data_IF_834142602523
#
_entry.id   IF_834142602523
#
_cell.length_a   1.000
_cell.length_b   1.000
_cell.length_c   1.000
_cell.angle_alpha   90.00
_cell.angle_beta   90.00
_cell.angle_gamma   90.00
#
_symmetry.space_group_name_H-M   'P 1'
#
loop_
_entity.id
_entity.type
_entity.pdbx_description
1 polymer ?
#
# COMPACT_ATOMS: atom_id res chain seq x y z
N UNK A 1 -10.24 0.88 -1.44
CA UNK A 1 -8.89 1.09 -1.27
C UNK A 1 -8.49 2.34 -0.51
N UNK A 2 -8.79 3.47 -1.46
CA UNK A 2 -8.55 4.87 -1.59
C UNK A 2 -9.75 5.87 -0.24
N UNK A 3 -9.94 4.92 0.33
CA UNK A 3 -11.41 5.45 1.42
C UNK A 3 -10.74 5.75 2.51
N UNK A 4 -9.56 5.06 2.93
CA UNK A 4 -8.86 5.26 4.02
C UNK A 4 -7.43 6.68 4.20
N UNK A 5 -7.32 7.40 3.00
CA UNK A 5 -6.08 8.07 2.46
C UNK A 5 -5.85 8.95 3.42
N UNK A 6 -6.44 9.78 4.32
CA UNK A 6 -6.45 11.09 4.86
C UNK A 6 -6.79 10.50 6.30
N UNK A 7 -6.69 9.70 6.66
CA UNK A 7 -6.97 8.64 8.33
C UNK A 7 -6.06 8.75 9.21
N UNK A 8 -4.50 8.49 8.50
CA UNK A 8 -3.37 8.71 9.45
C UNK A 8 -3.22 7.90 10.38
N UNK A 9 -3.31 8.24 11.74
CA UNK A 9 -3.42 7.58 12.92
C UNK A 9 -4.43 6.59 12.98
N UNK A 10 -5.42 7.20 12.40
CA UNK A 10 -6.93 6.11 12.77
C UNK A 10 -6.75 5.46 11.37
N UNK A 11 -6.08 5.44 10.79
CA UNK A 11 -5.82 4.17 9.40
C UNK A 11 -6.09 2.54 10.06
N UNK A 12 -6.84 1.99 9.67
CA UNK A 12 -7.26 1.07 9.70
C UNK A 12 -6.22 0.07 9.26
N UNK A 13 -4.28 -0.41 9.27
CA UNK A 13 -3.85 -0.74 9.37
C UNK A 13 -4.03 -2.38 8.36
N UNK A 14 -4.78 -2.94 9.63
CA UNK A 14 -4.98 -4.47 8.96
C UNK A 14 -6.06 -4.34 7.79
N UNK A 15 -7.05 -3.81 8.02
CA UNK A 15 -7.41 -3.64 6.99
C UNK A 15 -7.04 -3.39 5.39
N UNK A 16 -5.74 -1.91 6.00
CA UNK A 16 -5.44 -1.48 4.72
C UNK A 16 -4.61 -2.51 3.76
N UNK A 17 -3.44 -3.42 4.64
CA UNK A 17 -2.82 -4.52 4.46
C UNK A 17 -3.50 -5.88 3.43
N UNK A 18 -4.50 -5.97 4.05
CA UNK A 18 -5.24 -7.22 3.65
C UNK A 18 -6.10 -6.71 2.67
N UNK A 19 -6.29 -5.46 2.25
CA UNK A 19 -7.34 -5.21 0.85
C UNK A 19 -5.99 -5.03 -0.10
N UNK A 20 -4.64 -4.75 0.20
CA UNK A 20 -3.69 -4.49 -0.80
C UNK A 20 -2.73 -6.32 -1.20
N UNK A 21 -2.79 -7.07 0.24
CA UNK A 21 -3.05 -8.32 -0.51
C UNK A 21 -3.87 -8.98 -1.44
N UNK A 22 -5.26 -8.91 -0.86
CA UNK A 22 -5.93 -8.99 -1.89
C UNK A 22 -6.12 -8.77 -3.09
N UNK A 23 -5.63 -7.70 -3.80
CA UNK A 23 -5.64 -7.10 -5.30
C UNK A 23 -3.88 -6.99 -5.98
N UNK A 24 -3.05 -7.80 -4.92
CA UNK A 24 -1.77 -7.44 -5.10
C UNK A 24 -1.40 -8.03 -6.70
N UNK A 25 -2.20 -9.00 -7.17
CA UNK A 25 -1.80 -9.24 -8.63
C UNK A 25 -2.90 -8.74 -9.26
N UNK A 26 -4.15 -8.06 -9.30
CA UNK A 26 -4.39 -7.52 -10.43
C UNK A 26 -3.73 -7.33 -11.52
N UNK A 27 -4.27 -7.13 -12.86
CA UNK A 27 -3.62 -6.54 -13.87
C UNK A 27 -3.62 -5.29 -14.08
N UNK A 28 -4.55 -4.85 -13.48
CA UNK A 28 -5.31 -3.37 -14.13
C UNK A 28 -4.19 -2.56 -13.49
N UNK A 29 -3.74 -1.18 -14.01
CA UNK A 29 -3.35 -0.12 -14.16
C UNK A 29 -3.34 0.60 -12.88
N UNK A 30 -5.03 0.89 -12.79
CA UNK A 30 -5.19 1.79 -11.87
C UNK A 30 -5.34 0.81 -10.42
N UNK A 31 -6.08 -0.59 -10.23
CA UNK A 31 -5.34 -1.04 -9.19
C UNK A 31 -4.06 -1.01 -8.45
N UNK A 32 -3.30 -0.94 -9.66
CA UNK A 32 -1.58 -1.21 -8.81
C UNK A 32 -1.25 0.10 -8.62
N UNK A 33 -1.60 1.11 -8.94
CA UNK A 33 -1.41 2.26 -8.40
C UNK A 33 -2.43 2.77 -7.48
N UNK A 34 -3.32 2.13 -6.94
CA UNK A 34 -4.11 2.61 -5.90
C UNK A 34 -3.56 1.62 -4.69
N UNK A 35 -2.91 0.59 -5.03
CA UNK A 35 -2.18 -0.15 -3.51
C UNK A 35 -0.82 0.21 -3.51
N UNK A 36 -0.26 1.17 -4.52
CA UNK A 36 0.93 2.08 -4.47
C UNK A 36 0.85 3.22 -3.75
N UNK A 37 -0.13 4.32 -3.56
CA UNK A 37 -0.37 5.41 -3.33
C UNK A 37 -1.65 5.50 -1.82
N UNK A 38 -1.89 3.47 -1.60
CA UNK A 38 -2.45 3.75 -0.41
C UNK A 38 -1.47 3.43 0.56
N UNK A 39 -0.45 2.24 0.60
CA UNK A 39 0.57 2.43 0.88
C UNK A 39 1.97 3.53 1.28
N UNK A 40 1.69 4.25 0.03
CA UNK A 40 2.99 5.32 0.16
C UNK A 40 2.20 6.39 1.21
N UNK A 41 0.98 6.75 1.70
CA UNK A 41 0.15 7.63 2.38
C UNK A 41 0.22 6.98 3.70
N UNK A 42 0.41 5.58 3.82
CA UNK A 42 0.13 5.19 5.06
C UNK A 42 1.86 4.82 5.65
N UNK A 43 2.99 4.80 4.83
CA UNK A 43 4.34 5.31 4.83
C UNK A 43 4.14 6.54 5.77
N UNK A 44 3.58 7.50 5.68
CA UNK A 44 3.70 9.16 6.46
C UNK A 44 3.19 8.22 7.58
N UNK A 45 2.64 7.61 8.18
CA UNK A 45 2.43 7.03 9.85
C UNK A 45 3.58 5.93 10.03
N UNK A 46 3.62 5.04 9.57
CA UNK A 46 3.92 3.71 9.81
C UNK A 46 5.37 3.45 8.64
N UNK A 47 6.97 4.06 8.42
CA UNK A 47 7.31 3.70 6.80
C UNK A 47 8.06 2.39 7.52
N UNK A 48 8.24 1.70 8.90
CA UNK A 48 8.66 0.34 8.78
C UNK A 48 7.67 -0.90 8.60
N UNK A 49 6.41 -0.79 8.76
CA UNK A 49 5.45 -1.45 8.40
C UNK A 49 5.29 -1.68 7.09
N UNK A 50 5.15 -0.43 6.28
CA UNK A 50 5.12 -0.36 5.01
C UNK A 50 6.02 -1.27 4.11
N UNK A 51 7.49 -1.61 4.81
CA UNK A 51 8.83 -1.51 4.32
C UNK A 51 8.76 -3.71 4.16
N UNK A 52 8.26 -3.41 5.73
CA UNK A 52 8.42 -5.04 6.10
C UNK A 52 6.83 -5.88 5.38
N UNK A 53 5.50 -4.77 4.87
CA UNK A 53 4.74 -5.54 3.77
C UNK A 53 5.13 -5.76 2.48
N UNK A 54 6.14 -4.72 1.93
CA UNK A 54 6.46 -5.15 0.57
C UNK A 54 7.48 -6.05 0.42
N UNK A 55 8.12 -6.13 1.47
CA UNK A 55 9.02 -7.33 1.36
C UNK A 55 8.55 -8.95 1.59
N UNK A 56 7.43 -9.18 2.40
CA UNK A 56 6.64 -10.11 2.55
C UNK A 56 5.76 -10.50 1.65
N UNK A 57 5.55 -9.93 0.57
CA UNK A 57 4.50 -10.26 -0.38
C UNK A 57 5.11 -9.64 -1.96
N UNK A 58 4.56 -10.37 -2.49
CA UNK A 58 4.71 -9.96 -4.63
C UNK A 58 3.92 -9.07 -4.60
N UNK A 59 4.11 -7.86 -4.66
CA UNK A 59 3.54 -6.75 -5.39
C UNK A 59 3.76 -6.42 -6.53
N UNK A 60 3.12 -5.72 -7.85
CA UNK A 60 3.60 -5.19 -9.02
C UNK A 60 4.70 -4.37 -8.60
N UNK A 61 5.78 -4.59 -10.10
CA UNK A 61 7.13 -3.70 -9.62
C UNK A 61 6.29 -2.04 -9.64
N UNK A 62 4.96 -2.11 -10.14
CA UNK A 62 4.65 -0.18 -10.24
C UNK A 62 4.01 -0.17 -8.68
N UNK A 63 3.73 -1.47 -8.06
CA UNK A 63 2.69 -0.59 -6.68
C UNK A 63 4.18 -0.68 -5.55
N UNK A 64 4.92 -1.50 -5.83
CA UNK A 64 6.41 -1.42 -5.08
C UNK A 64 6.89 -0.64 -5.41
N UNK A 65 7.41 0.34 -6.32
CA UNK A 65 7.82 1.31 -6.68
C UNK A 65 7.28 2.87 -6.16
N UNK A 66 5.49 2.59 -6.35
CA UNK A 66 5.13 4.06 -5.84
C UNK A 66 4.99 3.54 -4.16
N UNK A 67 4.97 2.11 -3.60
CA UNK A 67 4.85 2.31 -2.14
C UNK A 67 5.92 2.73 -1.21
N UNK A 68 7.19 2.39 -2.41
CA UNK A 68 8.37 3.08 -1.89
C UNK A 68 9.23 4.27 -2.23
N UNK A 69 8.21 5.02 -3.12
CA UNK A 69 8.66 6.23 -3.69
C UNK A 69 9.14 7.50 -2.43
N UNK A 70 9.06 7.66 -1.07
CA UNK A 70 9.05 8.71 0.00
C UNK A 70 9.86 7.54 0.74
N UNK A 71 9.60 6.75 1.50
CA UNK A 71 10.80 6.52 2.31
C UNK A 71 12.41 5.83 2.25
#
# INVERSE_FOLDING_TARGET
MLFQLKWKADTDAELLFANCARHAGHPDFFIRKAIGWALRAYADTDPEAVKAFVASRTLSPLSMREALRKL
#
